data_IF_279828839803
#
_entry.id   IF_279828839803
#
_cell.length_a   1.000
_cell.length_b   1.000
_cell.length_c   1.000
_cell.angle_alpha   90.00
_cell.angle_beta   90.00
_cell.angle_gamma   90.00
#
_symmetry.space_group_name_H-M   'P 1'
#
loop_
_entity.id
_entity.type
_entity.pdbx_description
1 polymer ?
#
# COMPACT_ATOMS: atom_id res chain seq x y z
N UNK A 1 -3.97 -12.31 -27.55
CA UNK A 1 -3.43 -12.06 -26.88
C UNK A 1 -2.98 -10.69 -26.90
N UNK A 2 -3.18 -9.36 -26.02
CA UNK A 2 -3.25 -8.17 -26.43
C UNK A 2 -1.33 -8.07 -25.98
N UNK A 3 -1.10 -7.35 -26.82
CA UNK A 3 0.68 -6.53 -26.53
C UNK A 3 0.48 -5.92 -25.13
N UNK A 4 1.02 -6.45 -24.12
CA UNK A 4 1.54 -5.22 -22.77
C UNK A 4 1.93 -4.19 -23.41
N UNK A 5 0.75 -3.01 -23.31
CA UNK A 5 0.80 -1.75 -23.52
C UNK A 5 1.88 -1.24 -22.68
N UNK A 6 3.25 -0.04 -22.80
CA UNK A 6 3.87 0.25 -22.16
C UNK A 6 3.85 1.16 -21.55
N UNK A 7 3.36 2.27 -20.73
CA UNK A 7 3.74 3.79 -20.72
C UNK A 7 4.97 4.33 -20.35
N UNK A 8 4.70 5.96 -20.83
CA UNK A 8 5.78 6.30 -20.37
C UNK A 8 5.54 7.27 -19.16
N UNK A 9 6.75 7.16 -18.89
CA UNK A 9 6.96 7.66 -17.27
C UNK A 9 6.58 9.23 -16.82
N UNK A 10 6.43 9.76 -18.06
CA UNK A 10 6.27 11.66 -17.71
C UNK A 10 5.16 11.68 -18.51
N UNK A 11 4.72 11.00 -19.62
CA UNK A 11 3.34 11.73 -20.05
C UNK A 11 2.33 10.92 -19.74
N UNK A 12 2.53 9.56 -19.33
CA UNK A 12 1.80 8.65 -19.27
C UNK A 12 0.89 8.07 -20.73
N UNK A 13 1.38 8.74 -21.37
CA UNK A 13 1.34 8.00 -23.08
C UNK A 13 1.19 6.01 -23.21
N UNK A 14 0.73 5.82 -24.06
CA UNK A 14 0.82 4.48 -24.74
C UNK A 14 2.22 4.02 -25.50
N UNK A 15 2.98 3.27 -24.94
CA UNK A 15 4.57 3.23 -25.54
C UNK A 15 4.35 1.47 -26.45
N UNK A 16 5.11 1.26 -27.60
CA UNK A 16 5.10 -0.08 -27.65
C UNK A 16 5.98 -1.00 -27.70
N UNK A 17 7.34 -0.39 -27.24
CA UNK A 17 8.48 -0.57 -26.76
C UNK A 17 8.90 0.23 -25.84
N UNK A 18 9.86 -0.57 -25.13
CA UNK A 18 10.30 0.69 -24.37
C UNK A 18 11.77 1.21 -23.82
N UNK A 19 13.03 -0.14 -25.17
CA UNK A 19 14.27 -0.12 -25.61
C UNK A 19 13.89 -1.00 -26.88
N UNK A 20 14.83 -0.61 -27.45
CA UNK A 20 15.67 -1.28 -28.88
C UNK A 20 17.02 -1.70 -28.53
N UNK A 21 17.35 -3.14 -28.34
CA UNK A 21 18.22 -4.05 -28.36
C UNK A 21 18.70 -3.72 -29.85
N UNK A 22 20.22 -3.02 -30.21
CA UNK A 22 20.80 -3.28 -30.95
C UNK A 22 21.81 -4.50 -31.07
N UNK A 23 21.74 -5.37 -31.50
CA UNK A 23 22.67 -6.56 -31.98
C UNK A 23 24.11 -6.57 -31.26
N UNK A 24 24.32 -4.97 -30.98
CA UNK A 24 26.06 -4.92 -30.61
C UNK A 24 25.98 -5.05 -28.72
N UNK A 25 24.78 -5.10 -27.93
CA UNK A 25 24.97 -4.31 -26.82
C UNK A 25 24.55 -3.35 -26.56
N UNK A 26 24.35 -2.61 -27.52
CA UNK A 26 24.25 -1.32 -26.67
C UNK A 26 22.12 -1.23 -26.91
N UNK A 27 21.70 -1.53 -25.72
CA UNK A 27 20.75 -0.50 -25.39
C UNK A 27 20.09 1.00 -25.79
N UNK A 28 19.43 1.01 -26.24
CA UNK A 28 19.16 2.99 -26.51
C UNK A 28 17.56 2.59 -26.15
N UNK A 29 17.20 3.60 -25.10
CA UNK A 29 15.77 3.92 -24.71
C UNK A 29 15.02 4.54 -25.89
N UNK A 30 13.38 4.29 -25.84
CA UNK A 30 12.62 4.33 -26.79
C UNK A 30 12.48 5.98 -26.57
N UNK A 31 12.17 7.15 -27.09
CA UNK A 31 11.63 8.39 -26.72
C UNK A 31 10.49 8.31 -27.26
N UNK A 32 9.71 9.21 -26.19
CA UNK A 32 8.45 9.40 -26.79
C UNK A 32 7.75 10.03 -27.63
N UNK A 33 6.91 9.70 -28.93
CA UNK A 33 6.05 10.66 -29.33
C UNK A 33 5.95 12.07 -28.78
N UNK A 34 5.03 11.54 -27.91
CA UNK A 34 3.90 12.76 -27.56
C UNK A 34 4.95 13.91 -26.80
N UNK A 35 6.15 13.81 -25.57
CA UNK A 35 6.78 14.21 -24.65
C UNK A 35 7.95 14.39 -25.00
N UNK A 36 8.55 13.73 -26.00
CA UNK A 36 10.36 13.69 -26.38
C UNK A 36 10.78 13.49 -25.36
N UNK A 37 11.12 12.91 -24.68
CA UNK A 37 11.78 12.35 -23.36
C UNK A 37 11.52 11.07 -23.50
N UNK A 38 12.65 10.40 -22.99
CA UNK A 38 12.59 8.83 -22.76
C UNK A 38 11.62 8.45 -22.06
N UNK A 39 10.99 6.93 -22.78
CA UNK A 39 9.36 6.66 -22.70
C UNK A 39 9.60 6.10 -20.75
N UNK A 40 10.73 5.74 -20.51
CA UNK A 40 11.07 5.03 -19.03
C UNK A 40 12.82 4.56 -18.74
N UNK A 41 13.41 5.81 -17.95
CA UNK A 41 14.50 6.00 -17.74
C UNK A 41 15.07 5.11 -16.71
N UNK A 42 14.28 4.28 -15.74
CA UNK A 42 14.31 3.64 -14.35
C UNK A 42 14.45 1.77 -15.15
N UNK A 43 14.90 1.91 -15.92
CA UNK A 43 15.25 0.34 -16.61
C UNK A 43 16.81 0.52 -16.60
N UNK A 44 17.46 1.38 -17.16
CA UNK A 44 18.65 1.24 -16.48
C UNK A 44 19.45 1.83 -15.35
N UNK A 45 18.21 1.51 -14.42
CA UNK A 45 18.64 2.60 -13.06
C UNK A 45 18.58 0.59 -12.14
N UNK A 46 19.33 0.91 -11.20
CA UNK A 46 19.04 -0.22 -9.99
C UNK A 46 18.22 0.22 -9.25
N UNK A 47 17.55 -1.48 -8.87
CA UNK A 47 16.37 -1.04 -7.90
C UNK A 47 16.16 -0.03 -6.76
N UNK A 48 17.15 -0.08 -6.26
CA UNK A 48 17.65 0.73 -4.96
C UNK A 48 17.60 1.87 -5.47
N UNK A 49 17.89 2.91 -6.46
CA UNK A 49 17.23 4.02 -6.85
C UNK A 49 15.75 4.01 -7.06
N UNK A 50 15.18 2.76 -7.60
CA UNK A 50 13.76 3.15 -8.07
C UNK A 50 12.94 3.10 -6.68
N UNK A 51 13.40 2.39 -5.73
CA UNK A 51 12.67 1.93 -4.20
C UNK A 51 13.05 3.94 -3.52
N UNK A 52 14.28 4.68 -3.76
CA UNK A 52 14.22 5.80 -3.45
C UNK A 52 13.18 6.75 -4.00
N UNK A 53 13.16 6.60 -5.01
CA UNK A 53 12.19 7.40 -5.55
C UNK A 53 10.77 7.14 -5.47
N UNK A 54 10.37 5.99 -5.09
CA UNK A 54 8.88 5.42 -4.65
C UNK A 54 9.40 5.97 -3.18
N UNK A 55 10.31 5.67 -2.24
CA UNK A 55 10.01 6.62 -1.22
C UNK A 55 10.04 8.39 -1.26
N UNK A 56 10.29 9.05 -2.14
CA UNK A 56 10.18 10.12 -2.15
C UNK A 56 9.01 10.77 -3.16
N UNK A 57 7.49 9.56 -3.04
CA UNK A 57 6.74 9.69 -3.87
C UNK A 57 6.19 10.16 -5.39
N UNK A 58 7.39 10.29 -6.10
CA UNK A 58 7.84 10.50 -7.14
C UNK A 58 6.86 9.83 -8.27
N UNK A 59 5.89 10.78 -9.18
CA UNK A 59 5.17 9.53 -10.27
C UNK A 59 5.72 8.75 -11.28
N UNK A 60 7.21 9.64 -11.47
CA UNK A 60 7.55 8.79 -12.30
C UNK A 60 7.85 6.96 -12.29
N UNK A 61 8.32 7.08 -10.72
CA UNK A 61 8.76 5.95 -10.23
C UNK A 61 7.26 5.12 -9.75
N UNK A 62 6.58 5.49 -9.51
CA UNK A 62 4.71 4.82 -9.55
C UNK A 62 4.74 3.84 -11.21
N UNK A 63 5.33 4.61 -12.18
CA UNK A 63 4.52 4.47 -13.27
C UNK A 63 5.28 3.56 -14.15
N UNK A 64 6.62 3.29 -13.66
CA UNK A 64 7.35 2.71 -13.73
C UNK A 64 7.09 1.30 -13.42
N UNK A 65 6.80 1.14 -12.14
CA UNK A 65 6.70 0.21 -11.16
C UNK A 65 5.47 -0.77 -11.57
N UNK A 66 4.38 0.33 -11.41
CA UNK A 66 2.68 -0.65 -12.17
C UNK A 66 2.93 -0.59 -13.60
N UNK A 67 2.71 -0.03 -14.29
CA UNK A 67 3.03 -0.39 -15.74
C UNK A 67 4.24 -0.99 -16.73
N UNK A 68 5.65 -0.37 -16.56
CA UNK A 68 6.60 -0.88 -16.89
C UNK A 68 6.79 -2.18 -16.24
N UNK A 69 6.57 -2.47 -15.19
CA UNK A 69 7.31 -3.74 -14.74
C UNK A 69 6.48 -4.80 -14.39
N UNK A 70 7.10 -6.05 -14.53
CA UNK A 70 6.22 -7.41 -13.96
C UNK A 70 6.48 -7.78 -12.31
N UNK A 71 5.90 -6.70 -11.82
CA UNK A 71 6.00 -7.42 -10.03
C UNK A 71 4.49 -7.98 -9.90
N UNK A 72 5.10 -9.45 -9.55
CA UNK A 72 4.40 -10.29 -8.77
C UNK A 72 4.36 -10.61 -6.73
N UNK A 73 5.11 -9.76 -6.64
CA UNK A 73 5.61 -9.56 -5.43
C UNK A 73 4.38 -8.68 -4.54
N UNK A 74 3.92 -7.91 -5.10
CA UNK A 74 2.67 -7.34 -4.66
C UNK A 74 1.80 -7.92 -3.41
N UNK A 75 1.36 -8.78 -3.36
CA UNK A 75 0.33 -9.86 -2.37
C UNK A 75 1.22 -10.39 -1.20
N UNK A 76 2.67 -10.72 -1.48
CA UNK A 76 3.74 -10.60 -0.67
C UNK A 76 4.14 -10.01 0.27
N UNK A 77 4.23 -8.42 -0.36
CA UNK A 77 4.59 -7.10 0.11
C UNK A 77 3.14 -6.81 0.95
N UNK A 78 2.08 -7.25 0.59
CA UNK A 78 0.75 -6.65 1.67
C UNK A 78 0.85 -7.98 2.78
N UNK A 79 0.95 -9.02 2.69
CA UNK A 79 0.96 -10.08 3.59
C UNK A 79 2.24 -9.13 4.56
N UNK A 80 3.16 -9.19 4.69
CA UNK A 80 4.46 -8.47 5.04
C UNK A 80 4.55 -7.20 5.77
N UNK A 81 4.08 -6.46 5.12
CA UNK A 81 3.13 -5.25 5.76
C UNK A 81 1.76 -4.97 6.31
N UNK A 82 0.85 -6.59 6.63
CA UNK A 82 0.36 -6.49 7.18
C UNK A 82 0.74 -7.23 8.77
N UNK A 83 1.89 -8.24 8.56
CA UNK A 83 2.87 -8.51 9.87
C UNK A 83 3.62 -7.33 10.57
N UNK A 84 4.06 -6.16 9.73
CA UNK A 84 4.76 -5.40 10.55
C UNK A 84 3.79 -4.72 11.22
N UNK A 85 2.20 -4.49 10.68
CA UNK A 85 1.26 -3.68 11.80
C UNK A 85 0.75 -4.36 12.58
N UNK A 86 0.69 -5.76 13.00
CA UNK A 86 0.20 -6.90 13.40
C UNK A 86 1.16 -7.04 14.89
N UNK A 87 2.75 -6.72 14.30
CA UNK A 87 3.29 -6.98 15.01
C UNK A 87 3.55 -5.46 15.82
N UNK A 88 3.75 -4.58 15.42
CA UNK A 88 3.62 -2.94 16.05
C UNK A 88 2.61 -3.26 17.29
N UNK A 89 1.29 -3.22 16.65
CA UNK A 89 0.22 -3.24 17.57
C UNK A 89 0.48 -4.10 18.90
N UNK A 90 0.88 -5.49 18.77
CA UNK A 90 0.95 -6.30 19.46
C UNK A 90 2.09 -6.05 20.56
N UNK A 91 3.25 -5.42 20.19
CA UNK A 91 4.10 -5.06 21.14
C UNK A 91 4.20 -3.69 21.84
N UNK A 92 2.94 -3.16 21.39
CA UNK A 92 2.67 -1.77 21.70
C UNK A 92 1.88 -1.99 22.76
N UNK A 93 0.58 -2.89 22.93
CA UNK A 93 0.19 -3.78 23.48
C UNK A 93 1.19 -4.35 25.18
N UNK A 94 1.77 -5.11 24.60
CA UNK A 94 2.83 -6.05 25.56
C UNK A 94 4.15 -4.96 26.30
N UNK A 95 4.15 -4.20 25.90
CA UNK A 95 5.42 -3.18 26.16
C UNK A 95 5.21 -2.48 27.60
N UNK A 96 3.83 -2.21 27.53
CA UNK A 96 3.23 -2.20 29.10
C UNK A 96 3.23 -3.10 30.14
N UNK A 97 2.94 -4.42 30.13
CA UNK A 97 3.01 -5.85 30.80
C UNK A 97 4.35 -6.65 31.07
N UNK A 98 4.51 -5.92 32.17
CA UNK A 98 5.85 -7.17 32.86
C UNK A 98 5.32 -7.85 34.49
N UNK A 99 4.41 -8.94 33.97
CA UNK A 99 4.93 -9.68 35.18
C UNK A 99 4.46 -10.84 34.57
N UNK A 100 4.59 -11.99 35.72
CA UNK A 100 4.93 -13.38 35.45
C UNK A 100 3.80 -14.81 35.63
N UNK A 101 4.53 -15.60 34.93
CA UNK A 101 4.28 -16.83 34.50
C UNK A 101 2.72 -17.51 35.20
N UNK A 102 1.50 -18.23 34.01
CA UNK A 102 2.34 -19.64 34.13
C UNK A 102 2.34 -19.64 32.12
N UNK A 103 3.66 -20.12 31.90
CA UNK A 103 3.59 -20.40 30.62
C UNK A 103 2.87 -21.05 29.16
N UNK A 104 2.18 -21.94 29.43
CA UNK A 104 1.36 -22.51 28.53
C UNK A 104 0.30 -21.65 28.36
N UNK A 105 -0.78 -21.33 29.07
CA UNK A 105 -1.83 -20.82 28.87
C UNK A 105 -1.15 -19.17 28.62
N UNK A 106 -0.19 -18.64 29.42
CA UNK A 106 0.14 -17.20 28.94
C UNK A 106 0.33 -17.36 27.35
N UNK A 107 1.35 -18.46 26.79
CA UNK A 107 2.05 -18.63 25.18
C UNK A 107 0.99 -18.90 24.21
N UNK A 108 -0.33 -19.29 24.67
CA UNK A 108 -1.00 -19.94 23.96
C UNK A 108 -2.09 -18.27 23.46
N UNK A 109 -2.56 -17.82 24.63
CA UNK A 109 -2.97 -15.66 24.96
C UNK A 109 -1.83 -15.52 24.24
N UNK A 110 -1.45 -15.21 24.53
CA UNK A 110 -0.86 -14.07 23.54
C UNK A 110 -0.28 -14.67 21.90
N UNK A 111 0.01 -15.83 21.54
CA UNK A 111 -0.46 -16.07 19.96
C UNK A 111 -2.38 -15.77 19.57
N UNK A 112 -2.66 -15.84 20.18
CA UNK A 112 -3.99 -15.73 19.94
C UNK A 112 -4.63 -13.66 19.58
N UNK A 113 -3.75 -13.10 21.08
CA UNK A 113 -3.84 -11.94 20.62
C UNK A 113 -2.94 -11.20 19.20
N UNK A 114 -1.64 -11.93 18.80
CA UNK A 114 -1.40 -11.71 17.51
C UNK A 114 -2.56 -11.95 16.59
N UNK A 115 -2.94 -13.07 16.57
CA UNK A 115 -3.64 -13.40 15.24
C UNK A 115 -4.81 -12.38 15.26
N UNK A 116 -5.55 -12.45 16.35
CA UNK A 116 -7.00 -11.19 16.30
C UNK A 116 -6.30 -9.87 15.85
N UNK A 117 -5.37 -9.09 16.40
CA UNK A 117 -4.44 -8.10 15.46
C UNK A 117 -4.39 -7.93 14.52
N UNK A 118 -3.64 -9.42 13.91
CA UNK A 118 -3.36 -9.55 12.35
C UNK A 118 -4.75 -9.44 11.47
N UNK A 119 -5.84 -10.18 12.05
CA UNK A 119 -7.03 -10.20 11.97
C UNK A 119 -8.33 -8.74 11.42
N UNK A 120 -7.88 -8.37 12.56
CA UNK A 120 -7.99 -6.89 12.71
C UNK A 120 -7.41 -5.71 11.48
N UNK A 121 -6.26 -5.67 12.04
CA UNK A 121 -5.44 -5.28 10.64
C UNK A 121 -5.87 -5.30 8.93
N UNK A 122 -5.98 -6.78 8.90
CA UNK A 122 -6.71 -6.99 7.82
C UNK A 122 -8.01 -6.61 7.27
N UNK A 123 -8.94 -6.79 8.15
CA UNK A 123 -10.25 -6.31 7.86
C UNK A 123 -9.71 -4.47 7.78
N UNK A 124 -9.18 -4.04 8.59
CA UNK A 124 -9.00 -2.47 7.83
C UNK A 124 -8.83 -2.14 6.80
N UNK A 125 -7.64 -2.93 6.42
CA UNK A 125 -6.77 -3.34 4.73
C UNK A 125 -7.84 -3.07 3.99
N UNK A 126 -8.34 -4.36 4.47
CA UNK A 126 -10.05 -4.89 3.65
C UNK A 126 -11.10 -3.63 3.46
N UNK A 127 -11.31 -2.60 4.50
CA UNK A 127 -12.40 -2.31 4.31
C UNK A 127 -11.80 -0.60 3.43
N UNK A 128 -10.55 0.06 3.59
CA UNK A 128 -9.58 0.78 3.08
C UNK A 128 -9.69 0.64 1.60
N UNK A 129 -9.83 -0.30 1.07
CA UNK A 129 -9.39 -0.35 -0.19
C UNK A 129 -10.68 -0.96 -1.05
N UNK A 130 -11.87 -1.60 -0.38
CA UNK A 130 -13.36 -1.41 -0.62
C UNK A 130 -13.88 -0.01 -0.74
N UNK A 131 -13.79 0.29 0.04
CA UNK A 131 -13.96 2.23 0.07
C UNK A 131 -13.53 2.49 -0.86
N UNK A 132 -12.38 2.44 -1.19
CA UNK A 132 -11.56 3.20 -2.15
C UNK A 132 -11.89 2.93 -3.59
N UNK A 133 -12.19 1.47 -3.74
CA UNK A 133 -12.50 1.29 -4.78
C UNK A 133 -14.11 1.49 -5.39
N UNK A 134 -14.97 1.31 -4.40
CA UNK A 134 -16.19 1.60 -4.04
C UNK A 134 -16.84 3.23 -4.50
N UNK A 135 -15.90 3.94 -4.09
CA UNK A 135 -16.04 5.70 -4.49
C UNK A 135 -15.28 6.07 -5.90
N UNK A 136 -14.12 5.44 -6.11
CA UNK A 136 -13.44 5.70 -7.37
C UNK A 136 -14.70 5.26 -8.79
N UNK A 137 -15.22 3.74 -8.53
CA UNK A 137 -16.18 3.00 -9.25
C UNK A 137 -17.33 4.06 -9.31
N UNK A 138 -18.09 4.92 -7.99
CA UNK A 138 -18.91 5.79 -8.62
C UNK A 138 -18.47 6.96 -9.32
N UNK A 139 -17.41 7.61 -8.61
CA UNK A 139 -17.20 9.14 -9.27
C UNK A 139 -16.61 8.66 -11.08
N UNK A 140 -15.83 7.27 -11.58
CA UNK A 140 -15.63 7.58 -12.84
C UNK A 140 -16.70 6.97 -13.71
N UNK A 141 -17.14 5.77 -12.90
CA UNK A 141 -18.68 5.44 -14.02
C UNK A 141 -19.51 6.52 -14.16
N UNK A 142 -20.08 6.70 -12.79
CA UNK A 142 -21.04 7.86 -12.80
C UNK A 142 -20.96 9.26 -13.41
N UNK A 143 -19.86 9.89 -13.37
CA UNK A 143 -19.65 11.27 -13.58
C UNK A 143 -18.45 11.51 -14.58
N UNK A 144 -18.02 10.43 -14.95
CA UNK A 144 -16.76 10.76 -15.91
C UNK A 144 -17.31 9.32 -17.17
N UNK A 145 -18.17 8.34 -17.05
CA UNK A 145 -18.25 7.45 -18.25
C UNK A 145 -17.62 6.64 -18.43
N UNK A 146 -16.35 6.29 -17.68
CA UNK A 146 -15.28 5.69 -17.89
C UNK A 146 -15.23 4.43 -17.32
N UNK A 147 -13.96 3.07 -17.71
CA UNK A 147 -13.64 2.05 -17.42
C UNK A 147 -12.60 1.92 -16.48
N UNK A 148 -13.00 0.90 -15.20
CA UNK A 148 -11.88 1.11 -14.57
C UNK A 148 -11.45 -0.39 -13.99
N UNK A 149 -10.32 -0.91 -14.41
CA UNK A 149 -9.39 -2.24 -14.28
C UNK A 149 -8.79 -1.91 -12.76
N UNK A 150 -10.30 -2.89 -12.01
CA UNK A 150 -10.36 -2.96 -10.67
C UNK A 150 -8.99 -3.68 -10.30
N UNK A 151 -8.48 -4.78 -10.84
CA UNK A 151 -7.13 -5.38 -10.79
C UNK A 151 -5.80 -4.63 -10.51
N UNK A 152 -5.92 -3.75 -11.37
CA UNK A 152 -4.40 -2.62 -11.49
C UNK A 152 -4.60 -1.50 -10.68
N UNK A 153 -6.03 -1.32 -10.36
CA UNK A 153 -6.17 -0.49 -9.01
C UNK A 153 -5.58 -0.66 -7.68
N UNK A 154 -6.54 -2.44 -7.06
CA UNK A 154 -6.34 -3.30 -5.84
C UNK A 154 -4.63 -3.36 -6.16
N UNK A 155 -4.06 -4.07 -7.15
CA UNK A 155 -2.42 -3.85 -6.82
C UNK A 155 -2.09 -2.62 -6.85
N UNK A 156 -2.29 -1.86 -7.09
CA UNK A 156 -1.75 -0.31 -6.57
C UNK A 156 -1.70 0.05 -5.25
N UNK A 157 -3.30 -0.01 -4.80
CA UNK A 157 -3.16 0.03 -3.78
C UNK A 157 -2.18 -0.78 -2.55
N UNK A 158 -2.28 -1.50 -2.92
CA UNK A 158 -1.61 -2.79 -1.98
C UNK A 158 -0.18 -2.40 -2.44
N UNK A 159 0.58 -2.51 -3.26
CA UNK A 159 2.02 -1.93 -3.16
C UNK A 159 1.71 -0.70 -2.45
N UNK A 160 1.07 0.82 -2.84
CA UNK A 160 1.58 1.43 -2.35
C UNK A 160 1.27 0.99 -0.54
N UNK A 161 0.85 0.33 -0.18
CA UNK A 161 0.94 -0.15 1.49
C UNK A 161 2.72 -0.42 1.80
N UNK A 162 3.61 -0.38 1.01
CA UNK A 162 5.29 -0.60 1.56
C UNK A 162 5.48 0.03 2.52
N UNK A 163 5.10 1.64 2.38
CA UNK A 163 5.67 2.24 3.59
C UNK A 163 5.36 1.84 4.87
N UNK A 164 4.34 0.90 5.30
CA UNK A 164 4.55 0.12 6.64
C UNK A 164 5.73 -1.14 6.56
N UNK A 165 6.43 -1.05 5.92
CA UNK A 165 7.76 -1.86 6.20
C UNK A 165 8.84 -0.78 7.07
N UNK A 166 8.70 0.65 6.76
CA UNK A 166 8.87 1.28 7.18
C UNK A 166 9.19 1.27 9.25
N UNK A 167 8.09 0.65 9.51
CA UNK A 167 7.85 0.41 11.05
C UNK A 167 9.09 -0.99 11.43
N UNK A 168 9.88 -1.69 10.51
CA UNK A 168 10.61 -2.41 10.98
C UNK A 168 12.04 -1.84 11.62
N UNK A 169 12.65 -0.54 10.85
CA UNK A 169 13.78 0.09 11.85
C UNK A 169 12.61 0.73 13.05
N UNK A 170 11.93 1.42 12.89
CA UNK A 170 11.41 1.76 14.55
C UNK A 170 11.05 0.84 15.28
N UNK A 171 10.53 -0.44 14.94
CA UNK A 171 10.77 -1.44 16.42
C UNK A 171 12.33 -2.09 16.13
N UNK A 172 13.63 -2.18 15.25
CA UNK A 172 14.33 -3.06 15.49
C UNK A 172 15.27 -1.60 16.69
N UNK A 173 15.38 -0.07 16.56
CA UNK A 173 15.96 0.67 16.29
C UNK A 173 15.73 1.30 18.26
N UNK A 174 14.47 0.32 18.95
CA UNK A 174 14.14 0.69 20.08
C UNK A 174 13.46 2.24 20.58
N UNK A 175 14.31 3.49 19.92
CA UNK A 175 14.13 4.55 20.19
C UNK A 175 12.40 4.55 20.70
N UNK A 176 12.35 5.23 21.88
CA UNK A 176 10.80 5.65 22.42
C UNK A 176 10.20 5.80 21.33
N UNK A 177 8.88 4.72 20.79
CA UNK A 177 7.94 4.75 20.10
C UNK A 177 7.03 5.83 20.05
N UNK A 178 7.90 6.68 19.27
CA UNK A 178 7.20 8.29 19.08
C UNK A 178 6.26 8.55 18.62
N UNK A 179 5.34 8.88 19.08
CA UNK A 179 3.68 9.42 18.51
C UNK A 179 4.03 9.83 16.65
N UNK A 180 5.10 10.61 16.68
CA UNK A 180 5.58 11.44 16.25
C UNK A 180 5.98 10.48 14.80
N UNK A 181 6.74 9.54 15.34
CA UNK A 181 7.51 8.63 13.99
C UNK A 181 6.45 7.91 13.42
N UNK A 182 5.41 7.41 14.21
CA UNK A 182 4.47 6.42 13.62
C UNK A 182 3.73 7.57 12.78
N UNK A 183 3.22 8.59 13.21
CA UNK A 183 2.08 9.61 12.28
C UNK A 183 2.91 9.75 11.10
N UNK A 184 4.35 10.05 10.94
CA UNK A 184 5.06 10.25 9.65
C UNK A 184 4.83 9.47 9.03
N UNK A 185 5.10 7.94 9.43
CA UNK A 185 4.64 6.98 8.77
C UNK A 185 3.41 6.46 8.10
N UNK A 186 2.54 6.87 8.92
CA UNK A 186 1.14 6.90 8.49
C UNK A 186 1.00 7.92 7.21
N UNK A 187 1.44 8.89 7.80
CA UNK A 187 1.23 10.14 6.70
C UNK A 187 1.95 9.75 5.21
N UNK A 188 2.83 9.38 5.46
CA UNK A 188 3.57 8.83 4.11
C UNK A 188 2.62 7.78 3.22
N UNK A 189 2.42 6.72 4.02
CA UNK A 189 1.58 5.61 3.62
C UNK A 189 0.23 6.25 2.71
N UNK A 190 -0.06 7.01 3.35
CA UNK A 190 -1.58 8.10 2.90
C UNK A 190 -1.58 9.04 1.70
N UNK A 191 -0.03 9.57 1.95
CA UNK A 191 0.93 9.94 0.59
C UNK A 191 0.77 9.11 -0.51
N UNK A 192 1.34 7.85 0.09
CA UNK A 192 1.75 7.33 -1.44
C UNK A 192 0.75 6.37 -2.32
N UNK A 193 -0.56 6.15 -1.26
CA UNK A 193 -1.94 5.52 -1.83
C UNK A 193 -2.67 6.94 -3.03
N UNK A 194 -2.66 8.07 -2.23
CA UNK A 194 -2.97 8.83 -2.84
C UNK A 194 -2.32 9.30 -4.41
N UNK A 195 -0.78 9.14 -4.19
CA UNK A 195 -0.28 8.93 -5.65
C UNK A 195 -0.43 7.65 -6.63
N UNK A 196 -0.47 7.21 -6.01
CA UNK A 196 -0.78 5.57 -6.34
C UNK A 196 -2.43 5.79 -7.15
N UNK A 197 -2.75 6.27 -6.72
CA UNK A 197 -4.58 6.50 -7.45
C UNK A 197 -4.43 7.47 -8.37
N UNK A 198 -3.48 8.52 -8.67
CA UNK A 198 -3.61 9.82 -8.98
C UNK A 198 -2.63 9.22 -10.24
N UNK A 199 -1.56 8.56 -10.09
CA UNK A 199 -0.87 7.69 -11.46
C UNK A 199 -1.53 6.88 -12.29
N UNK A 200 -2.61 6.10 -11.77
CA UNK A 200 -3.62 5.18 -12.30
C UNK A 200 -4.56 5.73 -13.82
N UNK A 201 -5.09 6.64 -12.65
CA UNK A 201 -6.77 7.45 -13.12
C UNK A 201 -6.35 8.84 -14.18
N UNK A 202 -4.35 9.26 -14.10
CA UNK A 202 -4.52 10.11 -14.70
C UNK A 202 -4.99 11.33 -13.93
N UNK A 203 -5.97 11.81 -12.62
CA UNK A 203 -6.48 12.25 -12.24
C UNK A 203 -5.86 13.56 -11.71
N UNK A 204 -6.94 14.26 -11.14
CA UNK A 204 -6.41 15.34 -10.23
C UNK A 204 -6.46 15.06 -9.04
N UNK A 205 -5.17 15.94 -8.04
CA UNK A 205 -5.07 15.34 -7.20
C UNK A 205 -6.40 15.27 -5.93
N UNK A 206 -7.25 16.52 -6.10
CA UNK A 206 -8.33 16.65 -5.32
C UNK A 206 -9.21 15.09 -5.48
N UNK A 207 -9.69 14.32 -6.48
CA UNK A 207 -10.25 12.90 -6.34
C UNK A 207 -9.52 12.17 -5.89
N UNK A 208 -8.39 12.01 -5.87
CA UNK A 208 -7.36 11.20 -5.53
C UNK A 208 -7.03 11.20 -4.08
N UNK A 209 -6.78 12.40 -3.40
CA UNK A 209 -7.48 13.07 -1.67
C UNK A 209 -8.63 12.63 -1.67
N UNK A 210 -9.60 12.88 -2.05
CA UNK A 210 -10.78 12.62 -1.09
C UNK A 210 -10.92 11.05 -1.39
N UNK A 211 -10.58 10.40 -2.59
CA UNK A 211 -10.83 8.55 -2.12
C UNK A 211 -10.43 7.82 -1.23
N UNK A 212 -8.47 8.73 -0.52
CA UNK A 212 -8.04 8.50 0.07
C UNK A 212 -8.98 8.54 1.47
N UNK A 213 -9.70 9.98 1.73
CA UNK A 213 -10.07 10.11 2.76
C UNK A 213 -11.28 9.51 3.06
N UNK A 214 -11.96 9.01 1.96
CA UNK A 214 -13.67 8.12 2.16
C UNK A 214 -12.48 6.65 2.90
N UNK A 215 -11.64 6.39 1.98
CA UNK A 215 -10.72 4.95 2.88
C UNK A 215 -10.88 5.11 4.38
N UNK A 216 -9.45 6.43 4.78
CA UNK A 216 -9.49 6.36 6.08
C UNK A 216 -11.09 6.89 7.07
N UNK A 217 -11.92 7.37 6.34
CA UNK A 217 -12.94 7.22 7.00
C UNK A 217 -13.66 5.67 7.54
N UNK A 218 -13.74 5.18 6.64
CA UNK A 218 -14.00 3.41 6.43
C UNK A 218 -13.33 2.48 7.51
N UNK A 219 -11.72 2.68 7.11
CA UNK A 219 -10.60 2.06 8.10
C UNK A 219 -11.24 2.83 9.63
N UNK A 220 -11.53 3.91 10.21
CA UNK A 220 -11.80 4.36 11.53
C UNK A 220 -13.03 3.77 11.74
N UNK A 221 -13.79 4.21 11.16
CA UNK A 221 -15.40 3.11 11.27
C UNK A 221 -15.31 1.85 11.37
N UNK A 222 -14.07 0.86 10.67
CA UNK A 222 -13.98 -0.61 11.14
C UNK A 222 -13.14 -0.57 12.38
N UNK A 223 -12.20 -0.08 12.57
CA UNK A 223 -11.73 0.15 13.99
C UNK A 223 -12.08 0.29 14.99
N UNK A 224 -13.23 1.11 15.43
CA UNK A 224 -13.99 1.46 15.95
C UNK A 224 -14.75 0.59 16.20
N UNK A 225 -15.43 -0.44 15.61
CA UNK A 225 -16.27 -1.36 15.66
C UNK A 225 -15.72 -2.43 16.48
N UNK A 226 -14.20 -2.60 15.71
CA UNK A 226 -13.31 -3.87 16.47
C UNK A 226 -13.13 -3.82 17.41
N UNK A 227 -12.85 -2.18 18.22
CA UNK A 227 -13.47 -2.06 19.72
C UNK A 227 -14.59 -2.12 20.21
N UNK A 228 -15.01 -2.06 20.03
CA UNK A 228 -16.86 -2.23 20.41
C UNK A 228 -16.69 -3.91 20.82
N UNK A 229 -16.46 -4.73 19.76
CA UNK A 229 -17.08 -6.05 19.64
C UNK A 229 -16.01 -6.97 20.72
N UNK A 230 -15.16 -6.92 21.69
CA UNK A 230 -14.27 -7.32 22.62
C UNK A 230 -15.03 -7.28 23.87
N UNK A 231 -16.38 -6.26 23.77
CA UNK A 231 -16.95 -6.15 24.97
C UNK A 231 -18.13 -7.33 24.83
N UNK A 232 -18.67 -7.63 23.66
CA UNK A 232 -19.44 -8.79 23.28
C UNK A 232 -19.18 -10.16 23.72
N UNK A 233 -17.81 -10.28 23.60
CA UNK A 233 -17.26 -11.66 23.65
C UNK A 233 -17.20 -12.38 24.90
N UNK A 234 -16.70 -10.92 26.26
CA UNK A 234 -16.25 -11.36 27.52
C UNK A 234 -17.73 -11.46 28.02
N UNK A 235 -18.78 -10.72 27.78
CA UNK A 235 -20.20 -10.89 28.15
C UNK A 235 -20.58 -12.31 27.46
N UNK A 236 -20.38 -13.14 26.55
CA UNK A 236 -21.24 -13.66 26.35
C UNK A 236 -20.89 -15.49 26.68
N UNK A 237 -18.76 -15.03 27.33
CA UNK A 237 -18.05 -16.19 28.03
C UNK A 237 -18.37 -16.24 29.74
N UNK A 238 -19.18 -15.29 29.90
CA UNK A 238 -19.82 -14.85 31.33
C UNK A 238 -21.16 -15.28 31.80
N UNK A 239 -21.60 -15.68 30.41
CA UNK A 239 -23.45 -16.24 30.10
C UNK A 239 -22.99 -17.62 30.30
N UNK A 240 -22.34 -18.29 29.58
CA UNK A 240 -21.83 -20.37 30.06
C UNK A 240 -21.44 -20.54 31.07
#
# INVERSE_FOLDING_TARGET
>A
MGKDAFRCVECNEKATELHRDYNNGILKLTICGSCQKPVDKYIEYDPVIILIDAILCKTQAFRHILFNTRLNIHWKLCVFCLLCEAYLRWSLLHGSEQSNDPADIIRYTKEWEFYAMFGSATLELSAFCISVLWFLWLVVVQLQGGAIDFSLLLRALLLSCYGKVLLIPTVIWEHDYSPLCLGLIKLFVLTSNSQAIRVILNSSRRLSLSAVCVGVLSEMCVAQACKKLPWSVQDIKMKM
#
